data_IF_765604882100
#
_entry.id   IF_765604882100
#
_cell.length_a   1.000
_cell.length_b   1.000
_cell.length_c   1.000
_cell.angle_alpha   90.00
_cell.angle_beta   90.00
_cell.angle_gamma   90.00
#
_symmetry.space_group_name_H-M   'P 1'
#
loop_
_entity.id
_entity.type
_entity.pdbx_description
1 polymer ?
#
# COMPACT_ATOMS: atom_id res chain seq x y z
N UNK A 1 15.07 -14.04 -4.62
CA UNK A 1 14.73 -12.40 -3.78
C UNK A 1 14.91 -11.16 -4.93
N UNK A 2 14.05 -10.50 -5.00
CA UNK A 2 13.46 -9.59 -5.97
C UNK A 2 13.75 -8.25 -4.54
N UNK A 3 13.82 -7.02 -5.18
CA UNK A 3 13.40 -5.95 -4.51
C UNK A 3 12.99 -4.59 -5.06
N UNK A 4 12.02 -3.96 -4.79
CA UNK A 4 10.99 -2.89 -5.64
C UNK A 4 11.01 -1.92 -4.64
N UNK A 5 11.01 -0.64 -5.00
CA UNK A 5 10.24 0.89 -4.14
C UNK A 5 9.04 0.71 -4.89
N UNK A 6 8.33 1.02 -3.67
CA UNK A 6 6.60 0.84 -3.61
C UNK A 6 6.41 2.18 -2.91
N UNK A 7 4.69 2.50 -3.26
CA UNK A 7 3.99 3.08 -2.47
C UNK A 7 4.47 4.65 -3.27
N UNK A 8 4.26 5.58 -2.27
CA UNK A 8 3.99 6.97 -1.85
C UNK A 8 5.47 7.30 -2.36
N UNK A 9 6.67 6.91 -2.52
CA UNK A 9 7.65 7.13 -3.11
C UNK A 9 8.06 7.42 -4.55
N UNK A 10 7.43 6.37 -4.87
CA UNK A 10 7.17 6.33 -6.57
C UNK A 10 5.84 6.98 -7.32
N UNK A 11 5.34 7.01 -6.52
CA UNK A 11 4.13 8.11 -6.90
C UNK A 11 4.70 9.36 -6.92
N UNK A 12 4.96 9.92 -5.71
CA UNK A 12 5.16 10.97 -5.67
C UNK A 12 6.68 11.87 -6.49
N UNK A 13 7.83 10.74 -6.70
CA UNK A 13 8.67 11.11 -7.99
C UNK A 13 7.89 11.35 -8.83
N UNK A 14 6.92 10.35 -9.40
CA UNK A 14 6.18 10.58 -11.07
C UNK A 14 5.95 12.01 -11.05
N UNK A 15 5.06 12.62 -10.09
CA UNK A 15 4.73 14.03 -10.06
C UNK A 15 5.66 15.17 -9.55
N UNK A 16 6.95 14.68 -9.07
CA UNK A 16 7.38 15.71 -9.23
C UNK A 16 8.02 16.45 -7.67
N UNK A 17 6.91 15.80 -6.56
CA UNK A 17 6.65 15.87 -5.00
C UNK A 17 7.57 15.31 -3.94
N UNK A 18 8.01 16.67 -3.23
CA UNK A 18 8.51 16.17 -2.08
C UNK A 18 8.28 14.76 -1.35
N UNK A 19 9.26 14.42 -1.28
CA UNK A 19 8.93 12.79 -0.49
C UNK A 19 10.73 12.28 0.56
N UNK A 20 10.48 11.92 1.36
CA UNK A 20 11.60 11.73 2.49
C UNK A 20 11.35 9.94 2.66
N UNK A 21 10.31 9.42 2.69
CA UNK A 21 10.34 8.29 3.22
C UNK A 21 10.32 7.51 1.89
N UNK A 22 11.06 5.96 2.08
CA UNK A 22 11.27 5.15 1.03
C UNK A 22 10.58 3.69 1.58
N UNK A 23 9.71 3.23 1.00
CA UNK A 23 8.98 1.94 1.12
C UNK A 23 9.51 0.81 0.43
N UNK A 24 10.20 -0.32 0.63
CA UNK A 24 10.34 -1.39 -0.35
C UNK A 24 10.13 -2.97 -0.04
N UNK A 25 9.44 -3.14 -0.55
CA UNK A 25 8.84 -4.68 -1.08
C UNK A 25 9.59 -5.57 -1.05
N UNK A 26 10.20 -7.00 -0.61
CA UNK A 26 10.68 -7.82 -1.06
C UNK A 26 10.09 -9.29 -1.48
N UNK A 27 10.35 -9.70 -2.88
CA UNK A 27 9.36 -10.78 -3.61
C UNK A 27 10.59 -11.97 -3.43
N UNK A 28 9.72 -13.00 -3.55
CA UNK A 28 10.54 -14.42 -3.29
C UNK A 28 11.32 -14.70 -1.89
N UNK A 29 11.50 -14.24 -1.21
CA UNK A 29 12.13 -14.51 0.31
C UNK A 29 11.20 -14.92 0.94
N UNK A 30 12.44 -15.46 2.26
CA UNK A 30 11.41 -15.56 4.04
C UNK A 30 12.29 -14.56 4.84
N UNK A 31 11.59 -14.38 5.66
CA UNK A 31 12.21 -13.52 6.86
C UNK A 31 13.49 -14.11 7.65
N UNK A 32 13.55 -14.94 7.33
CA UNK A 32 14.77 -15.87 7.58
C UNK A 32 15.92 -15.45 6.74
N UNK A 33 16.28 -15.29 5.64
CA UNK A 33 16.86 -14.75 4.67
C UNK A 33 17.23 -12.89 4.78
N UNK A 34 16.18 -12.37 4.54
CA UNK A 34 16.57 -10.86 5.33
C UNK A 34 17.31 -10.71 6.96
N UNK A 35 17.07 -11.57 7.32
CA UNK A 35 17.62 -11.62 9.24
C UNK A 35 19.10 -12.33 8.53
N UNK A 36 19.23 -12.90 7.68
CA UNK A 36 21.00 -13.99 7.58
C UNK A 36 21.70 -12.39 6.83
N UNK A 37 20.81 -11.40 6.49
CA UNK A 37 21.49 -10.46 5.34
C UNK A 37 21.84 -9.30 6.26
N UNK A 38 21.37 -9.31 7.76
CA UNK A 38 21.78 -8.35 8.62
C UNK A 38 20.45 -7.30 8.55
N UNK A 39 19.27 -7.25 8.44
CA UNK A 39 17.77 -6.73 8.38
C UNK A 39 17.57 -7.12 10.01
N UNK A 40 17.49 -5.78 10.55
CA UNK A 40 16.36 -6.11 12.13
C UNK A 40 14.87 -6.00 12.18
N UNK A 41 14.50 -7.40 12.23
CA UNK A 41 12.87 -6.96 12.43
C UNK A 41 12.23 -6.33 13.35
N UNK A 42 11.25 -5.74 13.01
CA UNK A 42 10.29 -4.82 13.66
C UNK A 42 9.11 -5.13 13.50
N UNK A 43 8.15 -4.77 14.38
CA UNK A 43 6.35 -5.10 14.51
C UNK A 43 6.68 -6.64 15.23
N UNK A 44 5.34 -6.63 15.49
CA UNK A 44 5.09 -7.92 16.24
C UNK A 44 3.91 -8.99 14.94
N UNK A 45 2.65 -7.94 14.65
CA UNK A 45 1.69 -8.63 14.02
C UNK A 45 2.29 -8.73 12.68
N UNK A 46 3.26 -8.06 11.71
CA UNK A 46 3.74 -7.99 10.70
C UNK A 46 4.81 -7.42 10.72
N UNK A 47 6.03 -8.20 10.39
CA UNK A 47 7.52 -7.86 10.58
C UNK A 47 7.95 -7.33 8.93
N UNK A 48 8.05 -5.76 9.60
CA UNK A 48 8.64 -4.75 9.03
C UNK A 48 10.59 -5.08 9.37
N UNK A 49 11.47 -4.99 8.40
CA UNK A 49 12.61 -5.23 8.28
C UNK A 49 13.58 -4.05 7.96
N UNK A 50 14.26 -3.68 8.79
CA UNK A 50 15.09 -1.62 8.59
C UNK A 50 16.34 -3.08 8.62
N UNK A 51 16.61 -2.18 7.24
CA UNK A 51 17.58 -2.17 6.68
C UNK A 51 18.90 -1.52 7.57
N UNK A 52 20.27 -2.47 7.36
CA UNK A 52 21.13 -2.32 8.52
C UNK A 52 21.88 -1.05 8.49
N UNK A 53 22.07 -0.21 7.61
CA UNK A 53 22.58 1.07 7.46
C UNK A 53 21.31 1.99 6.55
N UNK A 54 21.23 2.31 6.21
CA UNK A 54 19.92 3.06 5.65
C UNK A 54 19.06 3.12 7.42
N UNK A 55 18.72 2.34 7.67
CA UNK A 55 17.36 2.28 8.17
C UNK A 55 15.89 2.48 7.62
N UNK A 56 16.49 2.22 6.09
CA UNK A 56 15.12 1.99 5.47
C UNK A 56 14.17 0.74 5.66
N UNK A 57 12.83 1.12 5.35
CA UNK A 57 11.66 -0.18 5.70
C UNK A 57 11.16 -0.84 4.47
N UNK A 58 11.77 -2.39 4.95
CA UNK A 58 11.22 -3.42 3.47
C UNK A 58 10.48 -4.59 4.29
N UNK A 59 9.44 -4.68 3.72
CA UNK A 59 8.36 -5.53 3.88
C UNK A 59 8.69 -6.89 3.38
N UNK A 60 8.11 -7.93 3.35
CA UNK A 60 8.22 -9.12 2.47
C UNK A 60 6.64 -8.60 1.67
N UNK A 61 6.53 -9.01 0.16
CA UNK A 61 5.81 -9.16 -0.34
C UNK A 61 4.33 -10.03 0.14
N UNK A 62 3.26 -9.70 0.56
CA UNK A 62 1.58 -10.12 0.95
C UNK A 62 0.98 -10.17 0.03
N UNK A 63 0.01 -11.41 0.62
CA UNK A 63 -1.54 -11.34 0.25
C UNK A 63 -2.27 -11.03 1.71
N UNK A 64 -3.66 -10.76 1.52
CA UNK A 64 -4.25 -10.40 2.71
C UNK A 64 -5.74 -11.10 2.48
N UNK A 65 -6.17 -11.54 2.98
CA UNK A 65 -7.47 -11.75 3.25
C UNK A 65 -8.29 -11.56 4.51
N UNK A 66 -9.21 -10.91 4.22
CA UNK A 66 -10.51 -10.91 5.26
C UNK A 66 -11.08 -12.16 5.87
N UNK A 67 -10.72 -12.32 7.37
CA UNK A 67 -11.00 -13.33 8.00
C UNK A 67 -12.31 -12.93 9.22
N UNK A 68 -12.32 -12.00 9.42
CA UNK A 68 -13.43 -11.19 10.79
C UNK A 68 -13.51 -10.14 10.44
N UNK A 69 -14.14 -9.30 11.67
CA UNK A 69 -14.29 -8.01 11.48
C UNK A 69 -13.56 -7.52 11.85
N UNK A 70 -13.09 -6.13 12.11
CA UNK A 70 -11.90 -5.20 12.76
C UNK A 70 -10.22 -5.40 12.39
N UNK A 71 -9.46 -5.05 13.01
CA UNK A 71 -8.18 -5.10 12.82
C UNK A 71 -7.60 -6.57 12.89
N UNK A 72 -8.28 -7.09 13.39
CA UNK A 72 -7.80 -8.32 14.51
C UNK A 72 -8.35 -9.87 12.70
N UNK A 73 -9.12 -8.93 11.86
CA UNK A 73 -10.33 -9.75 11.12
C UNK A 73 -9.03 -9.69 9.76
N UNK A 74 -7.83 -10.01 9.54
CA UNK A 74 -6.87 -9.85 8.27
C UNK A 74 -5.74 -11.52 8.77
N UNK A 75 -6.23 -12.30 7.55
CA UNK A 75 -5.25 -13.06 7.86
C UNK A 75 -4.04 -12.66 7.01
N UNK A 76 -2.49 -12.56 6.83
CA UNK A 76 -1.55 -12.15 6.40
C UNK A 76 -0.67 -13.27 5.74
N UNK A 77 -0.92 -13.56 4.45
CA UNK A 77 0.39 -14.21 4.13
C UNK A 77 1.48 -13.76 3.09
N UNK A 78 2.52 -14.40 3.99
CA UNK A 78 4.05 -13.99 3.40
C UNK A 78 4.72 -15.39 2.52
N UNK A 79 5.36 -15.55 1.41
CA UNK A 79 6.43 -16.47 1.11
C UNK A 79 6.91 -15.84 -0.08
N UNK A 80 7.77 -17.00 -0.57
CA UNK A 80 8.40 -16.31 -1.83
C UNK A 80 7.01 -16.79 -3.08
N UNK A 81 6.00 -17.23 -2.61
CA UNK A 81 5.20 -17.59 -3.82
C UNK A 81 4.40 -16.33 -4.08
N UNK A 82 4.33 -15.35 -3.29
CA UNK A 82 3.50 -14.37 -2.80
C UNK A 82 3.95 -13.20 -4.38
N UNK A 83 3.72 -13.17 -5.41
CA UNK A 83 3.70 -12.17 -6.34
C UNK A 83 3.86 -10.50 -5.87
N UNK A 84 4.81 -9.98 -6.81
CA UNK A 84 4.55 -8.02 -6.35
C UNK A 84 3.06 -7.82 -7.04
N UNK A 85 2.31 -8.75 -7.66
CA UNK A 85 1.12 -8.26 -8.52
C UNK A 85 0.19 -8.52 -7.28
N UNK A 86 0.51 -9.43 -6.43
CA UNK A 86 -0.39 -9.63 -5.41
C UNK A 86 -0.24 -8.46 -4.23
N UNK A 87 1.00 -8.02 -3.75
CA UNK A 87 1.44 -7.50 -2.55
C UNK A 87 0.48 -5.84 -3.31
N UNK A 88 0.77 -5.33 -4.77
CA UNK A 88 0.13 -4.37 -4.87
C UNK A 88 -1.27 -4.01 -5.16
N UNK A 89 -2.11 -5.43 -5.20
CA UNK A 89 -3.54 -5.67 -5.22
C UNK A 89 -4.30 -5.19 -4.30
N UNK A 90 -3.63 -5.59 -3.07
CA UNK A 90 -4.33 -5.07 -1.67
C UNK A 90 -4.04 -3.33 -1.24
N UNK A 91 -3.51 -3.16 -2.08
CA UNK A 91 -3.30 -1.61 -1.72
C UNK A 91 -4.44 -0.81 -1.79
N UNK A 92 -4.47 0.47 -1.38
CA UNK A 92 -5.43 1.85 -1.52
C UNK A 92 -6.06 1.94 -2.79
N UNK A 93 -5.09 2.96 -3.39
CA UNK A 93 -5.40 3.51 -4.67
C UNK A 93 -4.41 3.01 -5.56
N UNK A 94 -4.59 2.67 -6.80
CA UNK A 94 -4.44 2.97 -7.58
C UNK A 94 -2.76 3.55 -8.07
N UNK A 95 -2.92 4.69 -7.74
CA UNK A 95 -1.15 6.02 -7.24
C UNK A 95 -0.40 5.31 -6.24
N UNK A 96 -0.98 4.25 -5.36
CA UNK A 96 0.13 3.81 -4.50
C UNK A 96 0.37 2.16 -5.15
N UNK A 97 -0.17 1.78 -5.75
CA UNK A 97 -0.19 0.15 -6.20
C UNK A 97 0.65 0.29 -7.76
N UNK A 98 1.88 1.26 -7.92
CA UNK A 98 3.35 1.33 -8.49
C UNK A 98 4.58 0.42 -7.48
N UNK A 99 5.32 0.11 -8.62
CA UNK A 99 6.38 -0.19 -8.03
C UNK A 99 7.31 0.16 -8.85
N UNK A 100 8.64 0.47 -8.34
CA UNK A 100 10.06 0.51 -9.23
C UNK A 100 11.43 -0.32 -8.70
N UNK A 101 11.66 -0.89 -9.97
CA UNK A 101 12.61 -1.97 -9.83
C UNK A 101 14.25 -1.71 -9.67
N UNK A 102 15.27 -2.08 -9.43
CA UNK A 102 16.38 -1.33 -9.39
C UNK A 102 17.33 -0.41 -10.64
N UNK A 103 16.54 -0.76 -11.89
CA UNK A 103 17.00 -0.47 -13.00
C UNK A 103 16.25 1.04 -13.54
N UNK A 104 15.22 1.06 -11.92
CA UNK A 104 14.46 2.75 -12.83
C UNK A 104 12.15 2.13 -12.90
N UNK A 105 13.13 0.95 -13.74
CA UNK A 105 11.81 0.80 -14.22
C UNK A 105 10.29 0.74 -13.60
N UNK A 106 9.28 1.39 -14.26
CA UNK A 106 7.68 1.42 -13.10
C UNK A 106 7.25 0.33 -13.57
N UNK A 107 6.83 -0.70 -12.26
CA UNK A 107 6.19 -1.74 -12.84
C UNK A 107 4.41 -1.50 -12.55
N UNK A 108 3.60 -1.20 -13.59
CA UNK A 108 2.07 -0.59 -12.87
C UNK A 108 1.24 -1.30 -13.27
N UNK A 109 0.96 -2.52 -12.40
CA UNK A 109 -0.43 -3.42 -12.82
C UNK A 109 -1.64 -2.91 -13.18
N UNK A 110 -2.13 -2.07 -12.63
CA UNK A 110 -3.27 -1.44 -11.59
C UNK A 110 -3.56 0.15 -12.71
N UNK A 111 -2.78 0.69 -13.31
CA UNK A 111 -2.66 1.77 -14.28
C UNK A 111 -2.39 3.24 -13.53
N UNK A 112 -1.89 3.00 -12.41
CA UNK A 112 -1.70 4.24 -11.77
C UNK A 112 -0.89 5.27 -12.35
N UNK A 113 -0.09 4.89 -13.23
CA UNK A 113 0.65 6.26 -14.13
C UNK A 113 -0.70 6.85 -14.97
N UNK A 114 -1.40 5.71 -15.51
CA UNK A 114 -2.89 6.62 -16.01
C UNK A 114 -3.61 7.70 -15.45
N UNK A 115 -3.72 7.05 -14.40
CA UNK A 115 -4.59 7.66 -13.12
C UNK A 115 -4.00 9.24 -12.55
N UNK A 116 -2.57 8.72 -12.62
CA UNK A 116 -1.24 10.29 -11.52
C UNK A 116 -1.59 11.05 -12.97
N UNK A 117 -1.23 10.90 -13.98
CA UNK A 117 -1.65 11.77 -14.88
C UNK A 117 -2.76 12.43 -15.70
N UNK A 118 -4.04 11.77 -15.31
CA UNK A 118 -5.32 12.12 -15.18
C UNK A 118 -5.99 12.75 -13.72
N UNK A 119 -4.98 12.59 -12.64
CA UNK A 119 -5.38 13.11 -11.13
C UNK A 119 -6.45 12.83 -10.72
N UNK A 120 -6.75 11.36 -11.11
CA UNK A 120 -7.25 10.41 -10.27
C UNK A 120 -7.11 10.12 -9.52
N UNK A 121 -8.13 9.92 -7.82
CA UNK A 121 -7.92 8.85 -7.13
C UNK A 121 -8.53 7.56 -7.05
N UNK A 122 -8.37 6.59 -7.90
CA UNK A 122 -8.95 5.36 -7.82
C UNK A 122 -8.18 4.64 -7.21
N UNK A 123 -9.60 3.30 -6.87
CA UNK A 123 -9.11 2.01 -5.40
C UNK A 123 -8.50 1.50 -6.65
N UNK A 124 -7.78 0.41 -6.08
CA UNK A 124 -7.03 -0.95 -6.78
C UNK A 124 -8.43 -2.01 -7.24
N UNK A 125 -8.76 -2.60 -6.69
CA UNK A 125 -9.29 -3.54 -6.55
C UNK A 125 -10.74 -3.64 -5.38
N UNK A 126 -11.71 -4.40 -5.65
CA UNK A 126 -12.99 -5.38 -4.77
C UNK A 126 -12.34 -5.22 -3.20
N UNK A 127 -10.66 -5.43 -3.11
CA UNK A 127 -10.50 -5.67 -1.66
C UNK A 127 -10.53 -4.37 -0.60
N UNK A 128 -10.84 -3.32 -1.71
CA UNK A 128 -11.08 -2.10 -0.95
C UNK A 128 -12.08 -2.30 0.00
N UNK A 129 -12.79 -2.92 0.49
CA UNK A 129 -13.91 -2.37 1.10
C UNK A 129 -13.88 -3.60 2.06
N UNK A 130 -12.77 -4.54 2.36
CA UNK A 130 -12.16 -5.02 3.43
C UNK A 130 -11.97 -4.22 4.50
N UNK A 131 -11.37 -2.96 4.43
CA UNK A 131 -10.63 -2.37 5.10
C UNK A 131 -11.01 -1.02 5.11
N UNK A 132 -12.13 -1.05 6.15
CA UNK A 132 -12.38 0.62 6.29
C UNK A 132 -11.82 1.81 6.73
N UNK A 133 -10.12 1.94 7.07
CA UNK A 133 -9.55 2.73 7.13
C UNK A 133 -9.22 3.45 5.77
N UNK A 134 -8.87 2.44 4.78
CA UNK A 134 -8.75 2.54 3.39
C UNK A 134 -9.64 4.38 2.94
N UNK A 135 -11.11 4.40 3.80
CA UNK A 135 -11.68 5.28 3.57
C UNK A 135 -11.20 6.45 3.74
N UNK A 136 -10.48 6.81 5.05
CA UNK A 136 -9.95 7.60 5.90
C UNK A 136 -8.90 8.26 4.78
N UNK A 137 -7.98 7.02 4.83
CA UNK A 137 -6.79 7.39 3.72
C UNK A 137 -6.89 7.99 2.56
N UNK A 138 -8.05 7.82 1.68
CA UNK A 138 -8.31 8.07 0.69
C UNK A 138 -9.05 9.91 0.76
N UNK A 139 -9.72 9.64 1.63
CA UNK A 139 -9.87 11.36 2.15
C UNK A 139 -8.92 12.01 2.46
N UNK A 140 -7.89 11.67 3.31
CA UNK A 140 -6.43 12.55 3.70
C UNK A 140 -5.70 12.83 1.87
N UNK A 141 -5.49 11.76 1.27
CA UNK A 141 -4.90 12.07 -0.12
C UNK A 141 -5.07 12.80 -1.15
N UNK A 142 -7.16 13.30 -0.85
CA UNK A 142 -8.07 13.83 -1.83
C UNK A 142 -7.73 15.54 -0.97
N UNK A 143 -7.65 15.34 0.58
CA UNK A 143 -7.07 16.67 0.89
C UNK A 143 -5.64 17.26 0.59
N UNK A 144 -4.77 16.38 0.57
CA UNK A 144 -3.01 16.15 0.25
C UNK A 144 -2.90 16.96 -1.14
N UNK A 145 -3.30 16.30 -1.62
CA UNK A 145 -3.07 16.79 -3.23
C UNK A 145 -4.63 17.39 -3.89
N UNK A 146 -5.52 18.11 -2.98
CA UNK A 146 -6.44 19.04 -3.91
C UNK A 146 -5.75 20.50 -4.37
N UNK A 147 -4.70 21.06 -3.93
CA UNK A 147 -4.10 21.97 -4.54
C UNK A 147 -3.32 21.68 -5.86
N UNK A 148 -3.17 20.32 -5.86
CA UNK A 148 -2.55 19.88 -7.22
C UNK A 148 -3.57 19.31 -8.39
N UNK A 149 -5.16 19.76 -8.07
CA UNK A 149 -6.73 18.87 -8.89
C UNK A 149 -6.52 18.03 -9.04
N UNK A 150 -6.24 17.04 -7.78
CA UNK A 150 -6.48 15.13 -7.70
C UNK A 150 -8.19 15.55 -7.38
N UNK A 151 -8.76 14.56 -7.66
CA UNK A 151 -10.70 13.80 -7.35
C UNK A 151 -10.19 12.48 -7.45
N UNK A 152 -11.05 11.94 -6.42
CA UNK A 152 -11.84 10.99 -5.99
C UNK A 152 -12.55 10.29 -7.13
N UNK A 153 -12.23 9.11 -7.75
CA UNK A 153 -13.25 8.05 -8.85
C UNK A 153 -14.66 8.20 -8.56
N UNK A 154 -15.31 8.52 -9.36
CA UNK A 154 -16.96 8.17 -9.07
C UNK A 154 -17.43 6.94 -7.98
N UNK A 155 -16.67 5.81 -9.38
CA UNK A 155 -17.05 4.48 -8.34
C UNK A 155 -16.06 4.22 -6.81
N UNK A 156 -15.12 5.06 -6.70
CA UNK A 156 -14.47 4.93 -5.23
C UNK A 156 -15.30 5.84 -4.20
N UNK A 157 -15.92 7.07 -4.85
CA UNK A 157 -16.25 7.64 -4.25
C UNK A 157 -17.48 6.76 -3.33
N UNK A 158 -18.45 6.11 -4.77
CA UNK A 158 -19.38 5.34 -4.37
C UNK A 158 -19.29 4.20 -3.05
N UNK A 159 -17.88 3.35 -3.23
CA UNK A 159 -17.25 2.52 -2.22
C UNK A 159 -17.28 2.93 -0.76
N UNK A 160 -16.60 4.02 -0.65
CA UNK A 160 -16.54 4.67 0.27
C UNK A 160 -18.10 5.45 0.75
N UNK A 161 -18.59 5.81 0.32
CA UNK A 161 -20.29 5.96 1.04
C UNK A 161 -21.05 4.81 1.75
N UNK A 162 -20.43 3.53 0.94
CA UNK A 162 -21.15 2.27 1.33
C UNK A 162 -20.87 1.76 2.19
N UNK A 163 -19.47 1.98 2.23
CA UNK A 163 -18.66 1.48 3.27
C UNK A 163 -19.12 2.25 4.98
N UNK A 164 -19.57 3.67 4.20
CA UNK A 164 -19.23 4.73 5.78
C UNK A 164 -21.16 4.18 6.06
N UNK A 165 -21.97 4.18 5.17
CA UNK A 165 -23.30 4.03 5.77
C UNK A 165 -23.19 2.50 6.14
N UNK A 166 -22.33 1.72 6.43
CA UNK A 166 -22.51 0.30 6.88
C UNK A 166 -22.14 0.13 8.49
N UNK A 167 -22.01 1.48 9.19
CA UNK A 167 -20.87 1.84 10.56
C UNK A 167 -19.94 0.82 10.12
N UNK A 168 -19.26 0.45 9.14
CA UNK A 168 -17.75 -0.48 9.58
C UNK A 168 -16.99 0.63 10.01
N UNK A 169 -16.82 1.58 9.68
CA UNK A 169 -15.74 2.87 10.32
C UNK A 169 -15.57 3.05 11.92
N UNK A 170 -17.13 2.63 12.66
CA UNK A 170 -17.19 2.73 14.12
C UNK A 170 -16.47 1.55 14.75
N UNK A 171 -15.87 0.55 13.92
CA UNK A 171 -14.87 -0.54 14.40
C UNK A 171 -13.34 0.11 14.34
N UNK A 172 -13.27 0.99 14.23
CA UNK A 172 -11.72 1.46 14.22
C UNK A 172 -11.71 2.10 15.05
N UNK A 173 -10.19 1.81 15.96
CA UNK A 173 -9.72 1.95 16.78
C UNK A 173 -9.11 2.84 16.45
N UNK A 174 -8.83 4.06 17.53
CA UNK A 174 -8.30 5.34 18.11
C UNK A 174 -6.44 5.15 16.83
N UNK A 175 -6.13 4.29 17.30
CA UNK A 175 -4.65 3.83 17.14
C UNK A 175 -4.43 3.65 15.60
N UNK A 176 -5.69 3.53 14.75
CA UNK A 176 -5.34 3.15 13.34
C UNK A 176 -5.80 4.60 12.78
N UNK A 177 -6.37 5.60 12.69
CA UNK A 177 -7.08 7.19 12.86
C UNK A 177 -5.82 8.08 12.92
#
# INVERSE_FOLDING_TARGET
MKVYKVGGAVRDKLIDYPFTDEDWVVVGAEPKELIDKGFIQVGVDFPVFLHPESKDEYALARSERKSGRGYKGFEFFTGPQVTLKQDLSRRDLTVNAMAEDCDGKIIDPYGGQDDLSKKILRHVSGAFVEDPLRVLRVARFAARYHHLGFKVADETMLLMTNITNSGELEYLSPERV
#
